data_IF_871396066731
#
_entry.id   IF_871396066731
#
_cell.length_a   1.000
_cell.length_b   1.000
_cell.length_c   1.000
_cell.angle_alpha   90.00
_cell.angle_beta   90.00
_cell.angle_gamma   90.00
#
_symmetry.space_group_name_H-M   'P 1'
#
loop_
_entity.id
_entity.type
_entity.pdbx_description
1 polymer ?
#
# COMPACT_ATOMS: atom_id res chain seq x y z
N UNK A 1 -4.87 43.48 -23.21
CA UNK A 1 -4.93 43.11 -24.68
C UNK A 1 -4.20 42.43 -24.96
N UNK A 2 -4.33 41.26 -25.39
CA UNK A 2 -4.01 40.55 -26.61
C UNK A 2 -2.96 40.39 -27.46
N UNK A 3 -2.25 39.14 -28.09
CA UNK A 3 -2.83 38.29 -27.96
C UNK A 3 -1.55 37.83 -29.06
N UNK A 4 -0.87 36.34 -28.56
CA UNK A 4 -0.78 34.99 -29.54
C UNK A 4 -0.49 35.18 -31.19
N UNK A 5 0.79 34.29 -31.64
CA UNK A 5 1.35 33.37 -32.44
C UNK A 5 1.79 32.72 -32.07
N UNK A 6 1.87 31.33 -32.04
CA UNK A 6 1.68 30.38 -33.17
C UNK A 6 3.26 29.42 -33.32
N UNK A 7 4.17 28.47 -33.10
CA UNK A 7 5.03 28.02 -33.84
C UNK A 7 3.93 26.22 -33.76
N UNK A 8 3.85 25.40 -34.79
CA UNK A 8 3.35 24.12 -34.68
C UNK A 8 3.95 22.82 -35.23
N UNK A 9 2.91 21.82 -34.75
CA UNK A 9 3.35 20.88 -34.65
C UNK A 9 4.43 19.89 -35.82
N UNK A 10 5.34 19.23 -35.25
CA UNK A 10 5.11 17.68 -36.20
C UNK A 10 5.77 16.56 -35.20
N UNK A 11 5.15 15.62 -34.67
CA UNK A 11 5.31 13.94 -34.50
C UNK A 11 6.31 13.44 -34.37
N UNK A 12 6.42 12.90 -33.34
CA UNK A 12 7.71 11.57 -33.53
C UNK A 12 6.97 10.63 -32.41
N UNK A 13 6.75 9.42 -32.76
CA UNK A 13 6.05 8.37 -32.28
C UNK A 13 7.26 7.50 -31.63
N UNK A 14 6.71 6.84 -30.46
CA UNK A 14 7.17 5.35 -30.10
C UNK A 14 7.08 5.19 -28.75
N UNK A 15 5.75 3.41 -28.66
CA UNK A 15 5.76 3.36 -27.52
C UNK A 15 5.05 3.90 -25.87
N UNK A 16 4.02 3.19 -25.84
CA UNK A 16 3.42 3.66 -24.75
C UNK A 16 3.35 2.25 -23.70
N UNK A 17 4.51 2.46 -23.08
CA UNK A 17 4.20 1.67 -21.49
C UNK A 17 2.94 1.30 -21.35
N UNK A 18 2.42 0.39 -21.42
CA UNK A 18 0.63 0.27 -20.56
C UNK A 18 1.05 -0.38 -19.06
N UNK A 19 1.71 0.64 -18.07
CA UNK A 19 1.14 0.62 -16.68
C UNK A 19 -0.42 0.85 -16.85
N UNK A 20 -1.16 0.00 -16.21
CA UNK A 20 -2.04 -0.21 -15.64
C UNK A 20 -2.44 0.20 -14.38
N UNK A 21 -1.68 1.27 -13.97
CA UNK A 21 -2.21 2.02 -12.36
C UNK A 21 -3.34 1.76 -12.15
N UNK A 22 -3.75 1.46 -10.74
CA UNK A 22 -4.95 1.55 -10.07
C UNK A 22 -4.90 2.61 -9.61
N UNK A 23 -4.77 3.98 -10.20
CA UNK A 23 -3.85 4.65 -9.92
C UNK A 23 -5.55 5.82 -9.06
N UNK A 24 -6.55 5.61 -9.54
CA UNK A 24 -7.76 6.16 -9.49
C UNK A 24 -8.05 6.16 -8.94
N UNK A 25 -8.50 4.58 -8.07
CA UNK A 25 -9.61 4.25 -7.21
C UNK A 25 -9.74 4.65 -5.59
N UNK A 26 -8.29 4.78 -5.14
CA UNK A 26 -8.08 4.89 -3.52
C UNK A 26 -7.85 6.79 -3.27
N UNK A 27 -7.46 7.60 -3.87
CA UNK A 27 -7.76 8.89 -3.81
C UNK A 27 -8.78 9.76 -3.60
N UNK A 28 -10.53 8.53 -4.24
CA UNK A 28 -11.71 9.29 -3.50
C UNK A 28 -12.60 7.91 -2.55
N UNK A 29 -11.81 6.83 -2.32
CA UNK A 29 -12.65 5.52 -2.18
C UNK A 29 -12.46 5.43 -0.16
N UNK A 30 -12.08 6.30 0.50
CA UNK A 30 -12.14 6.24 1.65
C UNK A 30 -12.38 7.94 2.21
N UNK A 31 -13.52 8.11 3.05
CA UNK A 31 -13.90 9.40 3.54
C UNK A 31 -13.88 9.16 5.07
N UNK A 32 -12.64 9.67 5.58
CA UNK A 32 -12.19 9.85 7.29
C UNK A 32 -13.12 11.22 7.65
N UNK A 33 -13.98 11.65 8.14
CA UNK A 33 -14.73 12.69 8.63
C UNK A 33 -14.27 13.17 9.87
N UNK A 34 -13.84 14.40 10.35
CA UNK A 34 -12.85 14.86 11.38
C UNK A 34 -13.84 16.17 11.68
N UNK A 35 -14.10 16.51 13.20
CA UNK A 35 -14.63 17.50 12.88
C UNK A 35 -14.31 19.07 12.73
N UNK A 36 -14.36 19.75 12.08
CA UNK A 36 -14.28 21.23 11.60
C UNK A 36 -15.39 22.25 10.73
N UNK A 37 -16.24 22.98 11.84
CA UNK A 37 -17.58 23.33 10.98
C UNK A 37 -16.25 24.65 10.25
N UNK A 38 -16.54 24.80 9.19
CA UNK A 38 -16.15 26.26 8.28
C UNK A 38 -16.85 26.36 7.15
N UNK A 39 -18.28 26.85 7.34
CA UNK A 39 -18.92 27.55 6.52
C UNK A 39 -18.29 28.53 5.07
N UNK A 40 -17.55 27.86 3.82
CA UNK A 40 -17.37 29.07 3.18
C UNK A 40 -17.80 29.55 2.05
N UNK A 41 -18.80 29.64 1.57
CA UNK A 41 -20.09 30.07 0.55
C UNK A 41 -18.50 30.69 -0.94
N UNK A 42 -18.58 30.28 -2.16
CA UNK A 42 -18.42 31.08 -3.27
C UNK A 42 -18.87 30.15 -4.21
N UNK A 43 -19.71 31.21 -5.22
CA UNK A 43 -20.54 30.55 -6.15
C UNK A 43 -19.53 30.64 -7.81
N UNK A 44 -19.67 29.64 -8.35
CA UNK A 44 -19.60 29.32 -10.44
C UNK A 44 -19.87 28.26 -10.74
N UNK A 45 -20.91 28.64 -11.61
CA UNK A 45 -21.45 27.24 -12.47
C UNK A 45 -22.07 25.50 -12.45
N UNK A 46 -22.99 26.02 -11.30
CA UNK A 46 -23.81 24.88 -10.58
C UNK A 46 -25.07 24.21 -11.73
N UNK A 47 -25.43 23.37 -11.74
CA UNK A 47 -26.07 22.04 -11.96
C UNK A 47 -27.28 22.50 -11.03
N UNK A 48 -28.63 22.76 -11.87
CA UNK A 48 -29.10 23.44 -10.44
C UNK A 48 -29.35 22.87 -9.37
N UNK A 49 -29.33 22.89 -8.27
CA UNK A 49 -29.32 23.09 -6.80
C UNK A 49 -29.51 21.54 -6.36
N UNK A 50 -30.51 21.41 -7.14
CA UNK A 50 -31.42 19.65 -7.04
C UNK A 50 -30.77 18.57 -7.65
N UNK A 51 -30.37 18.79 -9.08
CA UNK A 51 -29.47 17.95 -9.55
C UNK A 51 -28.35 17.52 -8.91
N UNK A 52 -27.97 18.90 -8.59
CA UNK A 52 -26.61 18.54 -7.55
C UNK A 52 -26.46 17.74 -6.60
N UNK A 53 -27.56 18.54 -5.66
CA UNK A 53 -27.92 17.51 -4.32
C UNK A 53 -27.70 15.83 -4.68
N UNK A 54 -28.99 15.63 -5.91
CA UNK A 54 -29.83 14.24 -6.09
C UNK A 54 -28.29 13.60 -6.91
N UNK A 55 -27.18 14.06 -7.56
CA UNK A 55 -25.97 13.50 -8.05
C UNK A 55 -25.26 13.34 -6.48
N UNK A 56 -25.22 14.18 -5.44
CA UNK A 56 -24.40 14.06 -4.14
C UNK A 56 -24.81 12.83 -3.40
N UNK A 57 -26.32 12.69 -3.28
CA UNK A 57 -27.01 11.74 -2.47
C UNK A 57 -26.83 10.34 -3.05
N UNK A 58 -26.80 10.15 -4.48
CA UNK A 58 -26.88 9.58 -5.10
C UNK A 58 -25.03 8.83 -5.31
N UNK A 59 -24.54 9.63 -5.31
CA UNK A 59 -22.58 9.35 -4.84
C UNK A 59 -22.72 8.70 -3.36
N UNK A 60 -23.22 9.04 -2.03
CA UNK A 60 -23.01 8.68 -1.36
C UNK A 60 -23.57 7.34 -0.57
N UNK A 61 -24.79 6.98 -1.69
CA UNK A 61 -25.45 5.91 -1.49
C UNK A 61 -24.44 4.54 -1.99
N UNK A 62 -23.06 4.99 -1.98
CA UNK A 62 -22.26 3.76 -2.74
C UNK A 62 -21.47 3.66 -1.08
N UNK A 63 -21.50 4.76 -0.45
CA UNK A 63 -20.66 4.58 0.75
C UNK A 63 -21.09 4.09 2.33
N UNK A 64 -20.40 3.07 2.77
CA UNK A 64 -20.91 2.48 4.00
C UNK A 64 -20.20 2.46 4.92
N UNK A 65 -20.64 3.35 6.21
CA UNK A 65 -20.37 3.70 7.40
C UNK A 65 -19.65 2.65 8.28
N UNK A 66 -17.97 2.11 8.33
CA UNK A 66 -18.11 1.04 8.76
C UNK A 66 -18.09 0.73 10.87
N UNK A 67 -18.24 2.38 10.91
CA UNK A 67 -18.42 2.71 12.72
C UNK A 67 -19.95 2.48 12.77
N UNK A 68 -20.55 2.20 11.95
CA UNK A 68 -22.37 2.39 12.40
C UNK A 68 -22.29 1.07 13.34
N UNK A 69 -23.19 0.90 14.03
CA UNK A 69 -23.47 -0.62 14.75
C UNK A 69 -23.76 -1.70 13.92
N UNK A 70 -24.72 -1.96 13.17
CA UNK A 70 -25.12 -2.60 12.18
C UNK A 70 -24.03 -2.76 11.09
N UNK A 71 -22.85 -2.21 10.66
CA UNK A 71 -21.46 -3.02 10.27
C UNK A 71 -20.82 -3.61 11.54
N UNK A 72 -20.97 -3.95 12.67
CA UNK A 72 -20.09 -4.55 13.32
C UNK A 72 -19.63 -6.24 13.00
N UNK A 73 -20.20 -6.70 12.38
CA UNK A 73 -19.68 -7.85 11.45
C UNK A 73 -18.48 -7.39 10.65
N UNK A 74 -18.52 -6.70 10.29
CA UNK A 74 -17.24 -5.99 9.38
C UNK A 74 -16.30 -5.76 10.11
N UNK A 75 -16.15 -5.03 11.32
CA UNK A 75 -15.06 -4.45 11.88
C UNK A 75 -14.51 -5.81 13.09
N UNK A 76 -15.23 -7.00 13.19
CA UNK A 76 -15.20 -7.89 14.50
C UNK A 76 -14.14 -8.67 14.24
N UNK A 77 -12.69 -8.60 14.64
CA UNK A 77 -11.39 -9.00 14.75
C UNK A 77 -11.30 -10.28 14.75
N UNK A 78 -12.54 -10.73 15.76
CA UNK A 78 -12.73 -12.35 15.58
C UNK A 78 -13.11 -12.71 14.55
N UNK A 79 -13.91 -12.49 13.76
CA UNK A 79 -14.52 -13.09 12.09
C UNK A 79 -13.37 -14.01 11.46
N UNK A 80 -13.88 -15.31 11.00
CA UNK A 80 -13.54 -16.17 9.85
C UNK A 80 -12.68 -14.99 8.78
N UNK A 81 -11.22 -14.93 8.95
CA UNK A 81 -10.75 -14.10 8.04
C UNK A 81 -10.13 -15.05 6.16
N UNK A 82 -11.25 -15.40 5.86
CA UNK A 82 -11.43 -15.94 4.74
C UNK A 82 -11.29 -14.32 3.67
N UNK A 83 -9.63 -14.54 3.19
CA UNK A 83 -9.04 -13.18 2.43
C UNK A 83 -9.38 -13.72 0.93
N UNK A 84 -9.74 -12.58 0.02
CA UNK A 84 -9.88 -12.75 -1.04
C UNK A 84 -8.27 -12.24 -1.75
N UNK A 85 -7.39 -12.90 -2.13
CA UNK A 85 -6.01 -12.29 -3.05
C UNK A 85 -6.41 -11.76 -4.11
N UNK A 86 -5.51 -10.61 -4.37
CA UNK A 86 -5.30 -10.14 -5.37
C UNK A 86 -4.64 -10.28 -6.52
N UNK A 87 -3.98 -11.45 -6.11
CA UNK A 87 -3.00 -12.14 -7.31
C UNK A 87 -3.08 -13.49 -6.87
N UNK A 88 -3.91 -14.42 -6.54
CA UNK A 88 -3.92 -15.62 -6.31
C UNK A 88 -2.41 -16.27 -7.13
N UNK A 89 -2.01 -16.86 -6.39
CA UNK A 89 -0.84 -18.36 -7.14
C UNK A 89 -1.09 -19.38 -6.93
N UNK A 90 -0.61 -20.32 -7.36
CA UNK A 90 -1.12 -22.20 -7.52
C UNK A 90 0.10 -22.60 -5.95
N UNK A 91 1.36 -21.56 -5.65
CA UNK A 91 2.29 -21.98 -4.59
C UNK A 91 1.43 -20.63 -3.79
N UNK A 92 1.01 -20.73 -2.36
CA UNK A 92 1.54 -19.35 -1.45
C UNK A 92 2.73 -19.54 -1.46
N UNK A 93 3.05 -18.04 -1.15
CA UNK A 93 4.50 -17.77 -0.79
C UNK A 93 4.63 -17.01 0.32
N UNK A 94 4.78 -17.12 1.67
CA UNK A 94 4.80 -16.85 2.98
C UNK A 94 6.17 -15.74 3.34
N UNK A 95 6.09 -15.18 4.30
CA UNK A 95 7.47 -14.69 4.12
C UNK A 95 8.92 -15.03 4.45
N UNK A 96 9.01 -16.01 4.77
CA UNK A 96 10.24 -17.07 4.92
C UNK A 96 10.67 -17.59 3.38
N UNK A 97 9.58 -17.86 2.77
CA UNK A 97 9.87 -18.54 0.91
C UNK A 97 10.18 -17.15 0.41
N UNK A 98 9.57 -16.41 0.60
CA UNK A 98 9.99 -14.91 -0.36
C UNK A 98 11.66 -14.67 -0.14
N UNK A 99 12.14 -14.83 1.05
CA UNK A 99 13.32 -14.77 1.50
C UNK A 99 14.07 -15.78 0.68
N UNK A 100 13.75 -17.26 0.44
CA UNK A 100 14.53 -17.94 -0.15
C UNK A 100 14.38 -17.52 -1.33
N UNK A 101 13.49 -16.99 -1.99
CA UNK A 101 13.14 -17.31 -3.62
C UNK A 101 14.58 -16.10 -3.95
N UNK A 102 15.02 -14.93 -3.25
CA UNK A 102 16.22 -13.69 -3.47
C UNK A 102 16.95 -14.66 -3.19
N UNK A 103 17.60 -15.33 -2.11
CA UNK A 103 18.68 -15.85 -2.16
C UNK A 103 18.65 -17.08 -2.88
N UNK A 104 18.46 -17.60 -3.73
CA UNK A 104 18.60 -18.68 -4.58
C UNK A 104 17.79 -18.35 -6.42
N UNK A 105 18.02 -16.64 -6.14
CA UNK A 105 18.01 -15.81 -7.68
C UNK A 105 19.29 -15.96 -8.05
N UNK A 106 18.97 -16.15 -9.63
CA UNK A 106 20.00 -16.03 -10.48
C UNK A 106 20.97 -14.44 -10.11
N UNK A 107 20.40 -14.07 -9.88
CA UNK A 107 20.70 -12.48 -9.84
C UNK A 107 21.57 -12.30 -8.28
N UNK A 108 21.22 -12.71 -7.45
CA UNK A 108 21.51 -12.85 -6.56
C UNK A 108 23.00 -13.28 -6.42
N UNK A 109 22.87 -14.76 -6.78
CA UNK A 109 24.19 -15.88 -7.11
C UNK A 109 25.09 -14.98 -7.76
N UNK A 110 24.48 -14.55 -8.93
CA UNK A 110 25.61 -13.55 -9.99
C UNK A 110 26.56 -12.88 -9.40
N UNK A 111 25.63 -11.52 -8.47
CA UNK A 111 26.27 -10.62 -7.75
C UNK A 111 27.11 -11.25 -6.43
N UNK A 112 26.84 -12.52 -5.69
CA UNK A 112 27.57 -13.33 -5.11
C UNK A 112 28.87 -13.87 -5.46
N UNK A 113 29.00 -14.16 -7.19
CA UNK A 113 30.30 -14.32 -7.50
C UNK A 113 31.42 -13.77 -7.96
N UNK A 114 30.58 -12.26 -8.53
CA UNK A 114 31.38 -11.53 -9.01
C UNK A 114 32.24 -11.02 -7.41
N UNK A 115 31.27 -10.47 -6.66
CA UNK A 115 31.63 -10.05 -5.44
C UNK A 115 33.08 -10.55 -5.12
N UNK A 116 32.61 -12.07 -4.75
CA UNK A 116 33.39 -12.74 -3.91
C UNK A 116 34.71 -12.76 -4.95
N UNK A 117 34.50 -12.75 -6.05
CA UNK A 117 35.80 -13.49 -6.88
C UNK A 117 36.81 -14.63 -7.00
N UNK A 118 35.61 -15.81 -6.76
CA UNK A 118 36.10 -16.64 -6.50
C UNK A 118 36.52 -17.07 -4.79
N UNK A 119 36.46 -16.62 -4.19
CA UNK A 119 37.30 -17.01 -2.86
C UNK A 119 35.95 -17.33 -1.94
N UNK A 120 35.95 -18.87 -1.70
CA UNK A 120 34.75 -19.33 -0.84
C UNK A 120 34.42 -18.57 0.83
N UNK A 121 35.57 -18.23 1.05
CA UNK A 121 35.45 -17.77 2.22
C UNK A 121 34.93 -16.34 2.39
N UNK A 122 35.17 -15.46 1.53
CA UNK A 122 34.34 -14.38 1.21
C UNK A 122 32.85 -14.34 0.48
N UNK A 123 32.70 -15.55 -0.32
CA UNK A 123 30.91 -15.89 -0.44
C UNK A 123 30.62 -15.94 0.46
N UNK A 124 31.03 -16.88 1.31
CA UNK A 124 30.05 -17.09 2.61
C UNK A 124 29.97 -16.07 3.52
N UNK A 125 30.91 -15.16 3.66
CA UNK A 125 30.71 -14.19 4.24
C UNK A 125 29.64 -13.23 3.77
N UNK A 126 29.39 -12.88 2.34
CA UNK A 126 28.44 -12.36 1.49
C UNK A 126 26.91 -12.68 1.60
N UNK A 127 26.68 -14.08 1.35
CA UNK A 127 25.61 -14.84 2.07
C UNK A 127 25.34 -14.45 3.06
N UNK A 128 26.03 -14.56 4.30
CA UNK A 128 25.66 -14.14 5.74
C UNK A 128 25.01 -12.12 5.73
N UNK A 129 25.46 -11.83 4.80
CA UNK A 129 25.80 -10.03 4.68
C UNK A 129 24.40 -9.64 3.87
N UNK A 130 23.91 -11.10 3.12
CA UNK A 130 22.67 -10.70 2.28
C UNK A 130 21.52 -11.16 3.07
N UNK A 131 21.30 -12.52 3.81
CA UNK A 131 20.70 -13.04 4.84
C UNK A 131 20.21 -11.60 5.42
N UNK A 132 21.16 -11.08 5.95
CA UNK A 132 21.02 -9.92 7.32
C UNK A 132 20.33 -8.92 6.39
N UNK A 133 20.55 -8.56 5.36
CA UNK A 133 19.61 -7.51 4.95
C UNK A 133 17.83 -7.94 4.81
N UNK A 134 17.97 -9.46 4.22
CA UNK A 134 16.77 -10.29 3.94
C UNK A 134 16.02 -9.81 5.23
N UNK A 135 16.67 -10.12 6.29
CA UNK A 135 15.93 -9.95 7.81
C UNK A 135 15.71 -8.35 7.66
N UNK A 136 16.71 -7.64 7.61
CA UNK A 136 16.35 -5.86 7.82
C UNK A 136 15.23 -5.72 7.26
N UNK A 137 15.12 -6.28 5.87
CA UNK A 137 13.86 -5.82 4.98
C UNK A 137 12.40 -6.04 4.98
N UNK A 138 12.53 -7.31 5.16
CA UNK A 138 11.56 -8.54 5.02
C UNK A 138 10.42 -8.41 5.61
N UNK A 139 9.13 -8.42 4.92
CA UNK A 139 7.61 -8.53 5.88
C UNK A 139 7.95 -9.81 6.79
N UNK A 140 7.37 -9.77 7.76
CA UNK A 140 6.37 -10.70 8.36
C UNK A 140 5.08 -10.65 8.45
N UNK A 141 4.01 -11.84 8.67
CA UNK A 141 2.47 -12.25 8.89
C UNK A 141 2.25 -12.52 9.96
N UNK A 142 1.45 -11.95 11.32
CA UNK A 142 0.89 -12.25 12.24
C UNK A 142 -0.43 -12.43 12.33
N UNK A 143 -1.34 -13.13 12.33
CA UNK A 143 -2.68 -13.15 12.04
C UNK A 143 -3.28 -12.59 13.34
N UNK A 144 -2.11 -13.72 14.95
CA UNK A 144 -2.60 -12.99 15.84
C UNK A 144 -2.52 -11.09 16.56
N UNK A 145 -1.41 -10.71 16.03
CA UNK A 145 -0.77 -9.40 16.02
C UNK A 145 -1.81 -8.17 15.52
N UNK A 146 -2.50 -8.88 14.07
CA UNK A 146 -3.45 -7.80 13.35
C UNK A 146 -4.54 -7.94 14.13
N UNK A 147 -5.16 -8.94 14.46
CA UNK A 147 -6.36 -9.04 15.14
C UNK A 147 -6.42 -8.27 16.77
N UNK A 148 -5.22 -8.32 17.45
CA UNK A 148 -5.08 -7.37 18.98
C UNK A 148 -4.79 -5.93 18.52
N UNK A 149 -4.03 -5.68 17.63
CA UNK A 149 -4.13 -4.17 17.18
C UNK A 149 -5.37 -3.79 16.36
N UNK A 150 -5.86 -4.66 15.32
CA UNK A 150 -6.92 -4.35 14.88
C UNK A 150 -8.06 -3.81 15.99
N UNK A 151 -7.94 -4.53 16.94
CA UNK A 151 -9.19 -4.63 18.06
C UNK A 151 -9.04 -3.40 19.01
N UNK A 152 -7.97 -3.01 19.14
CA UNK A 152 -7.16 -1.58 20.15
C UNK A 152 -7.24 -0.45 19.19
N UNK A 153 -7.57 -0.60 17.90
CA UNK A 153 -7.56 0.46 16.75
C UNK A 153 -9.46 0.28 16.49
N UNK A 154 -10.54 -0.55 16.51
CA UNK A 154 -11.23 -0.33 16.77
C UNK A 154 -12.34 0.76 17.93
N UNK A 155 -11.47 0.80 18.91
CA UNK A 155 -11.63 1.28 20.12
C UNK A 155 -11.30 2.71 19.84
N UNK A 156 -9.93 2.65 19.22
CA UNK A 156 -9.59 4.38 18.89
C UNK A 156 -10.47 4.98 18.15
N UNK A 157 -10.78 4.40 16.91
CA UNK A 157 -11.10 5.24 16.04
C UNK A 157 -12.85 5.12 16.31
N UNK A 158 -13.47 4.41 17.37
CA UNK A 158 -14.81 4.88 17.34
C UNK A 158 -14.77 6.00 18.26
N UNK A 159 -14.03 6.19 19.35
CA UNK A 159 -13.54 7.34 20.50
C UNK A 159 -13.15 9.27 19.61
N UNK A 160 -13.05 8.33 18.64
CA UNK A 160 -12.02 9.65 17.73
C UNK A 160 -12.79 10.16 16.33
N UNK A 161 -13.20 9.17 15.56
CA UNK A 161 -13.75 9.66 14.59
C UNK A 161 -15.55 9.58 14.35
N UNK A 162 -16.22 10.25 13.93
CA UNK A 162 -17.69 10.70 13.70
C UNK A 162 -18.29 9.54 12.90
N UNK A 163 -17.41 9.22 11.75
CA UNK A 163 -17.41 8.07 10.75
C UNK A 163 -16.39 7.64 9.90
N UNK A 164 -16.14 6.36 9.34
CA UNK A 164 -15.92 6.01 8.62
C UNK A 164 -16.05 5.32 7.11
N UNK A 165 -16.34 6.05 6.10
CA UNK A 165 -16.99 5.47 5.11
C UNK A 165 -16.31 5.00 3.97
N UNK A 166 -16.84 4.11 3.29
CA UNK A 166 -15.78 2.96 2.62
C UNK A 166 -17.01 3.10 1.44
N UNK A 167 -17.06 3.21 0.18
CA UNK A 167 -17.04 2.83 -0.83
C UNK A 167 -17.55 1.40 -1.32
N UNK A 168 -18.29 0.81 -0.88
CA UNK A 168 -18.43 -0.97 -1.01
C UNK A 168 -18.47 -1.23 -2.28
N UNK A 169 -19.31 -0.31 -3.04
CA UNK A 169 -19.52 -1.19 -4.60
C UNK A 169 -18.44 -1.01 -5.44
N UNK A 170 -17.99 0.35 -5.19
CA UNK A 170 -16.29 0.35 -6.11
C UNK A 170 -14.81 -0.74 -5.39
N UNK A 171 -15.69 -1.23 -4.45
CA UNK A 171 -14.28 -2.21 -3.46
C UNK A 171 -14.74 -3.52 -3.81
N UNK A 172 -16.12 -3.75 -4.40
CA UNK A 172 -16.50 -4.97 -4.34
C UNK A 172 -16.16 -5.33 -6.43
N UNK A 173 -16.47 -4.26 -7.22
CA UNK A 173 -15.67 -3.85 -8.47
C UNK A 173 -14.17 -4.09 -8.32
N UNK A 174 -13.81 -4.07 -7.55
CA UNK A 174 -11.92 -4.36 -7.48
C UNK A 174 -11.73 -5.75 -7.28
N UNK A 175 -12.67 -5.94 -6.24
CA UNK A 175 -12.77 -7.73 -5.84
C UNK A 175 -12.70 -8.28 -7.12
N UNK A 176 -13.82 -7.91 -7.89
CA UNK A 176 -13.73 -8.71 -8.98
C UNK A 176 -13.32 -8.81 -9.93
N UNK A 177 -12.10 -8.15 -9.86
CA UNK A 177 -10.81 -7.64 -11.11
C UNK A 177 -9.53 -8.49 -10.64
N UNK A 178 -9.82 -9.14 -9.42
CA UNK A 178 -8.58 -9.95 -8.80
C UNK A 178 -8.60 -11.06 -9.75
N UNK A 179 -7.24 -11.85 -9.82
CA UNK A 179 -7.09 -13.02 -10.03
C UNK A 179 -6.04 -12.99 -11.13
N UNK A 180 -5.63 -11.97 -12.36
CA UNK A 180 -5.13 -12.00 -13.42
C UNK A 180 -3.55 -11.06 -13.33
N UNK A 181 -3.32 -10.31 -12.30
CA UNK A 181 -2.12 -9.38 -11.93
C UNK A 181 -2.23 -8.90 -10.71
N UNK A 182 -0.87 -8.81 -10.65
CA UNK A 182 -0.35 -8.03 -9.35
C UNK A 182 -1.14 -6.42 -9.04
N UNK A 183 -2.18 -6.26 -7.64
CA UNK A 183 -2.42 -5.05 -7.53
C UNK A 183 -1.40 -4.18 -6.67
N UNK A 184 -1.35 -3.25 -6.75
CA UNK A 184 -0.44 -2.31 -6.58
C UNK A 184 -1.45 -1.32 -6.04
N UNK A 185 -1.49 -0.68 -4.33
CA UNK A 185 -2.43 0.20 -3.48
C UNK A 185 -1.72 1.04 -3.84
N UNK A 186 -2.72 2.45 -4.11
CA UNK A 186 -1.44 3.80 -3.95
C UNK A 186 -2.11 4.92 -3.47
N UNK A 187 -2.31 4.99 -2.09
CA UNK A 187 -3.17 5.93 -1.33
C UNK A 187 -2.58 6.87 -1.30
N UNK A 188 -2.91 8.59 -1.14
CA UNK A 188 -2.79 9.73 -1.03
C UNK A 188 -2.11 9.81 0.42
N UNK A 189 -0.84 10.09 0.30
CA UNK A 189 -0.30 10.09 1.95
C UNK A 189 -0.25 11.27 2.90
N UNK A 190 -1.21 11.76 3.74
CA UNK A 190 -1.72 12.69 4.23
C UNK A 190 -1.43 12.26 5.72
N UNK A 191 -1.44 11.13 6.25
CA UNK A 191 -0.87 10.84 7.64
C UNK A 191 -0.34 9.21 7.90
N UNK A 192 0.42 9.27 9.16
CA UNK A 192 0.66 7.91 8.77
C UNK A 192 -0.12 7.07 9.70
N UNK A 193 -1.45 7.46 9.80
CA UNK A 193 -2.94 5.97 10.10
C UNK A 193 -3.18 5.66 8.40
N UNK A 194 -2.34 6.39 7.40
CA UNK A 194 -3.12 5.83 6.06
C UNK A 194 -3.04 4.27 5.44
N UNK A 195 -1.61 4.18 6.11
CA UNK A 195 -1.40 2.39 5.59
C UNK A 195 -1.90 1.36 6.83
N UNK A 196 -2.23 2.33 7.90
CA UNK A 196 -3.05 1.63 8.89
C UNK A 196 -4.92 0.95 8.75
N UNK A 197 -5.27 2.39 8.35
CA UNK A 197 -6.61 2.60 7.87
C UNK A 197 -6.75 1.39 6.18
N UNK A 198 -5.98 1.82 5.40
CA UNK A 198 -5.43 0.58 4.27
C UNK A 198 -5.74 -1.20 4.73
N UNK A 199 -5.05 -1.16 6.28
CA UNK A 199 -4.75 -2.64 6.70
C UNK A 199 -5.91 -3.00 7.14
N UNK A 200 -6.85 -2.07 7.78
CA UNK A 200 -8.34 -1.94 8.41
C UNK A 200 -8.94 -2.66 7.65
N UNK A 201 -9.20 -1.67 6.48
CA UNK A 201 -10.42 -1.51 5.39
C UNK A 201 -10.38 -3.20 4.85
N UNK A 202 -8.97 -3.26 4.49
CA UNK A 202 -8.52 -4.67 3.95
C UNK A 202 -9.03 -5.81 4.42
N UNK A 203 -8.63 -6.02 5.76
CA UNK A 203 -9.37 -6.74 6.59
C UNK A 203 -10.46 -7.01 6.65
N UNK A 204 -11.92 -5.70 7.44
CA UNK A 204 -12.81 -5.34 7.23
C UNK A 204 -13.46 -6.51 6.07
N UNK A 205 -13.05 -6.07 4.87
CA UNK A 205 -13.98 -6.80 3.61
C UNK A 205 -13.05 -7.90 3.39
N UNK A 206 -12.62 -8.54 4.46
CA UNK A 206 -11.69 -10.55 3.81
C UNK A 206 -11.08 -9.50 2.44
N UNK A 207 -9.43 -8.89 2.49
CA UNK A 207 -8.85 -8.65 1.32
C UNK A 207 -7.68 -9.01 2.19
N UNK A 208 -6.74 -9.43 1.45
CA UNK A 208 -5.55 -9.88 1.75
C UNK A 208 -4.50 -8.55 2.13
N UNK A 209 -3.76 -8.25 3.30
CA UNK A 209 -3.46 -6.71 3.86
C UNK A 209 -2.32 -6.97 2.98
N UNK A 210 -2.49 -5.83 1.97
CA UNK A 210 -0.81 -5.46 1.04
C UNK A 210 0.43 -5.35 1.50
N UNK A 211 1.17 -5.94 1.18
CA UNK A 211 2.93 -5.87 1.52
C UNK A 211 2.99 -4.24 1.97
N UNK A 212 3.28 -3.54 3.08
CA UNK A 212 3.42 -1.96 3.17
C UNK A 212 4.49 -1.96 2.98
N UNK A 213 5.28 -0.81 1.86
CA UNK A 213 6.52 -0.10 1.94
C UNK A 213 6.67 0.75 2.82
N UNK A 214 7.29 0.71 3.87
CA UNK A 214 7.94 1.36 4.93
C UNK A 214 9.08 1.98 4.83
N UNK A 215 9.57 3.38 5.36
CA UNK A 215 10.80 3.68 5.53
C UNK A 215 11.61 3.33 7.14
N UNK A 216 13.05 3.03 7.20
CA UNK A 216 13.66 2.22 8.15
C UNK A 216 13.68 3.53 9.11
N UNK A 217 13.28 4.78 9.35
CA UNK A 217 13.12 5.36 10.33
C UNK A 217 12.23 4.63 11.37
N UNK A 218 10.88 3.93 10.69
CA UNK A 218 9.90 3.05 11.67
C UNK A 218 10.35 1.64 12.11
N UNK A 219 11.39 1.75 11.29
CA UNK A 219 12.20 0.23 12.01
C UNK A 219 13.47 0.80 13.59
N UNK A 220 13.52 1.77 13.48
CA UNK A 220 14.73 2.77 14.21
C UNK A 220 14.00 2.42 15.73
N UNK A 221 12.57 2.83 15.94
CA UNK A 221 11.96 2.57 16.60
C UNK A 221 11.33 1.63 17.58
N UNK A 222 11.94 1.28 18.89
CA UNK A 222 11.62 0.17 19.86
C UNK A 222 10.34 -0.40 19.71
N UNK A 223 10.03 -1.81 19.60
CA UNK A 223 8.62 -2.40 19.44
C UNK A 223 8.02 -2.47 18.36
N UNK A 224 7.33 -0.98 17.71
CA UNK A 224 6.77 -0.38 16.70
C UNK A 224 7.50 -1.17 15.63
N UNK A 225 8.52 -1.00 15.15
CA UNK A 225 9.20 -1.83 13.81
C UNK A 225 9.17 -3.18 13.74
N UNK A 226 9.05 -3.77 15.20
CA UNK A 226 9.05 -5.67 14.71
C UNK A 226 7.22 -5.71 15.04
N UNK A 227 6.35 -5.12 15.93
CA UNK A 227 5.10 -5.12 15.40
C UNK A 227 4.07 -4.54 14.26
N UNK A 228 5.09 -3.49 13.32
CA UNK A 228 4.24 -2.95 11.86
C UNK A 228 4.71 -3.94 11.01
N UNK A 229 6.06 -4.99 11.01
CA UNK A 229 7.11 -6.09 10.12
C UNK A 229 5.31 -6.56 10.15
N UNK A 230 4.98 -7.35 11.79
CA UNK A 230 4.14 -8.59 11.71
C UNK A 230 2.81 -7.87 11.04
N UNK A 231 2.45 -6.81 10.24
CA UNK A 231 1.08 -6.74 9.79
C UNK A 231 1.51 -6.64 8.32
N UNK A 232 2.63 -7.06 8.09
CA UNK A 232 2.63 -6.56 6.59
C UNK A 232 3.80 -5.74 5.89
N UNK A 233 4.58 -5.13 7.21
CA UNK A 233 5.24 -4.11 6.46
C UNK A 233 6.63 -4.27 6.05
N UNK A 234 7.07 -3.91 5.09
CA UNK A 234 9.03 -4.17 4.63
C UNK A 234 9.32 -2.97 4.61
N UNK A 235 10.71 -2.71 4.87
CA UNK A 235 11.44 -1.78 5.09
C UNK A 235 12.39 -1.21 3.84
N UNK A 236 12.38 -0.43 3.45
CA UNK A 236 13.55 0.36 2.97
C UNK A 236 14.46 1.79 3.41
N UNK A 237 15.76 1.54 3.07
CA UNK A 237 16.30 2.29 3.14
C UNK A 237 16.63 3.98 2.77
N UNK A 238 16.67 5.20 3.13
CA UNK A 238 16.45 6.43 2.61
C UNK A 238 17.34 6.86 1.56
N UNK A 239 18.77 6.22 1.88
CA UNK A 239 20.13 6.93 1.06
C UNK A 239 19.97 5.40 -0.06
N UNK A 240 19.81 6.07 -1.07
CA UNK A 240 20.55 5.49 -2.26
C UNK A 240 21.74 5.83 -2.84
N UNK A 241 23.04 4.22 -3.38
CA UNK A 241 23.54 4.16 -3.24
C UNK A 241 25.23 4.38 -3.09
N UNK A 242 25.21 4.28 -1.99
CA UNK A 242 26.01 3.86 -0.81
C UNK A 242 26.59 2.29 -0.83
N UNK A 243 25.36 1.54 -0.65
CA UNK A 243 25.67 0.03 -0.32
C UNK A 243 25.19 -0.79 -1.78
N UNK A 244 25.89 -1.16 -2.35
CA UNK A 244 25.20 -1.43 -4.19
C UNK A 244 24.69 -2.98 -3.31
N UNK A 245 24.91 -3.95 -2.80
CA UNK A 245 24.54 -5.41 -2.07
C UNK A 245 23.40 -5.14 -1.74
N UNK A 246 23.07 -3.96 -1.05
CA UNK A 246 22.00 -3.70 -0.22
C UNK A 246 20.67 -3.32 -1.58
N UNK A 247 21.17 -2.65 -2.65
CA UNK A 247 20.01 -2.09 -3.51
C UNK A 247 19.76 -3.23 -4.61
N UNK A 248 21.23 -4.50 -4.87
CA UNK A 248 20.65 -5.64 -5.47
C UNK A 248 19.75 -6.67 -4.92
N UNK A 249 20.20 -6.92 -3.08
CA UNK A 249 19.10 -7.58 -2.72
C UNK A 249 17.93 -6.85 -2.74
N UNK A 250 17.45 -5.81 -2.33
CA UNK A 250 16.61 -4.86 -2.42
C UNK A 250 15.49 -5.00 -3.41
N UNK A 251 16.10 -4.55 -4.46
CA UNK A 251 15.72 -4.49 -5.90
C UNK A 251 14.99 -6.51 -6.03
N UNK A 252 15.82 -7.58 -5.54
CA UNK A 252 15.68 -8.82 -6.21
C UNK A 252 14.44 -8.99 -5.47
N UNK A 253 14.66 -8.39 -4.03
CA UNK A 253 13.26 -8.76 -3.03
C UNK A 253 12.19 -8.05 -3.47
N UNK A 254 12.22 -6.82 -4.12
CA UNK A 254 10.87 -6.07 -4.57
C UNK A 254 10.10 -6.92 -5.70
N UNK A 255 11.30 -7.44 -6.80
CA UNK A 255 10.89 -8.09 -7.70
C UNK A 255 10.39 -9.51 -7.64
N UNK A 256 10.59 -10.21 -6.36
CA UNK A 256 9.98 -11.17 -6.06
C UNK A 256 8.79 -11.04 -5.23
N UNK A 257 8.39 -10.29 -4.38
CA UNK A 257 7.55 -9.18 -3.87
C UNK A 257 6.23 -9.30 -4.81
N UNK A 258 6.53 -8.49 -6.05
CA UNK A 258 5.74 -7.97 -7.17
C UNK A 258 5.24 -9.67 -7.97
N UNK A 259 5.91 -10.46 -7.82
CA UNK A 259 6.06 -11.64 -9.34
C UNK A 259 5.24 -12.74 -8.22
N UNK A 260 5.35 -12.65 -6.87
CA UNK A 260 4.83 -14.57 -6.08
C UNK A 260 4.41 -13.99 -4.51
N UNK A 261 4.22 -13.10 -4.54
CA UNK A 261 3.57 -12.68 -3.89
C UNK A 261 2.14 -12.51 -3.96
N UNK A 262 1.07 -12.92 -3.03
CA UNK A 262 -0.71 -12.46 -3.88
C UNK A 262 -1.32 -11.81 -3.29
N UNK A 263 -0.69 -11.06 -2.23
CA UNK A 263 -1.23 -10.19 -1.49
C UNK A 263 -1.68 -8.83 -1.87
N UNK A 264 -1.02 -8.27 -3.16
CA UNK A 264 -0.61 -7.16 -3.30
C UNK A 264 0.58 -6.53 -2.58
N UNK A 265 0.60 -5.00 -2.98
CA UNK A 265 1.81 -4.22 -2.32
C UNK A 265 1.30 -2.75 -2.29
N UNK A 266 1.16 -2.14 -0.83
CA UNK A 266 1.20 -0.74 -1.11
C UNK A 266 2.34 0.34 -1.02
N UNK A 267 2.35 0.96 -2.23
CA UNK A 267 3.14 2.25 -1.92
C UNK A 267 2.63 4.00 -1.74
N UNK A 268 3.90 4.35 -1.12
CA UNK A 268 3.36 6.09 -0.97
C UNK A 268 4.47 6.66 -2.22
N UNK A 269 3.46 6.79 -3.38
CA UNK A 269 4.87 7.47 -4.39
C UNK A 269 5.38 8.67 -3.96
N UNK A 270 4.53 9.79 -3.37
CA UNK A 270 4.91 10.79 -2.54
C UNK A 270 6.26 10.97 -2.03
N UNK A 271 6.80 9.60 -1.61
CA UNK A 271 8.02 9.19 -0.79
C UNK A 271 8.20 10.09 0.75
N UNK A 272 7.44 10.87 1.00
CA UNK A 272 7.04 11.90 1.98
C UNK A 272 5.64 12.27 1.85
N UNK A 273 5.60 12.97 3.14
CA UNK A 273 3.97 13.25 2.90
C UNK A 273 3.50 14.38 2.46
N UNK A 274 2.04 14.25 1.67
CA UNK A 274 1.78 15.22 1.03
C UNK A 274 1.68 16.97 1.64
N UNK A 275 2.57 17.95 1.71
CA UNK A 275 2.22 19.00 2.60
C UNK A 275 1.34 20.09 2.12
N UNK A 276 -0.04 19.53 1.93
CA UNK A 276 -0.45 20.49 1.27
C UNK A 276 -1.57 21.23 2.74
N UNK A 277 -0.76 22.62 2.97
CA UNK A 277 -1.03 23.53 4.39
C UNK A 277 0.55 24.31 4.25
N UNK A 278 0.55 25.34 2.96
CA UNK A 278 1.13 26.63 3.09
C UNK A 278 0.25 27.22 2.92
N UNK A 279 -0.44 28.29 3.46
CA UNK A 279 -1.04 29.51 3.39
C UNK A 279 0.09 30.31 3.36
#
# INVERSE_FOLDING_TARGET
KKNFGQFNNRLCSRRRLELNLVGSFFSRGILVQHHTMAESSSESGTPTKAKAEERMRNYLDHFKNLLDPAQRHLTDMTKPYNRAFPFPKDVHVNPADLKKLVLNSERIRNVLEKESGGDPRKKAELVRTVKAILDEIGLDESLAVIRVLGTILNYIIRRILSGMYVNETKLEQLKSQFGDRTVLYLPSHRSYGDFILMSYVSFCYNIAIPGIAAGMDFHSMAFMGSILRQTGAFYMRRSFGNDQLYWAVFKEYMRQLVRAYDNGVEFFIEGTRSRSNKA
#
